data_IF_674500913646
#
_entry.id   IF_674500913646
#
_cell.length_a   1.000
_cell.length_b   1.000
_cell.length_c   1.000
_cell.angle_alpha   90.00
_cell.angle_beta   90.00
_cell.angle_gamma   90.00
#
_symmetry.space_group_name_H-M   'P 1'
#
loop_
_entity.id
_entity.type
_entity.pdbx_description
1 polymer ?
#
# COMPACT_ATOMS: atom_id res chain seq x y z
N UNK A 1 -23.35 56.46 -38.28
CA UNK A 1 -21.95 55.58 -38.69
C UNK A 1 -21.44 55.27 -37.66
N UNK A 2 -21.60 53.83 -37.02
CA UNK A 2 -21.11 53.08 -35.40
C UNK A 2 -19.73 53.04 -35.63
N UNK A 3 -19.01 53.78 -34.72
CA UNK A 3 -17.25 53.51 -34.44
C UNK A 3 -17.39 52.20 -33.85
N UNK A 4 -16.66 51.01 -34.42
CA UNK A 4 -15.69 50.04 -34.13
C UNK A 4 -16.20 50.19 -32.29
N UNK A 5 -16.72 48.59 -32.33
CA UNK A 5 -16.04 47.88 -31.09
C UNK A 5 -14.75 47.94 -30.37
N UNK A 6 -14.36 48.70 -29.99
CA UNK A 6 -12.52 48.11 -29.60
C UNK A 6 -12.77 47.18 -28.19
N UNK A 7 -13.21 45.69 -28.28
CA UNK A 7 -12.87 44.24 -27.76
C UNK A 7 -11.48 44.88 -26.41
N UNK A 8 -11.66 44.84 -25.64
CA UNK A 8 -10.55 45.40 -24.45
C UNK A 8 -10.25 43.40 -24.31
N UNK A 9 -9.27 43.34 -24.97
CA UNK A 9 -8.82 41.48 -24.47
C UNK A 9 -7.73 41.95 -23.53
N UNK A 10 -7.95 42.36 -22.43
CA UNK A 10 -6.88 42.82 -21.49
C UNK A 10 -7.46 41.90 -20.19
N UNK A 11 -6.96 40.45 -20.16
CA UNK A 11 -7.67 39.39 -19.28
C UNK A 11 -7.31 38.03 -19.81
N UNK A 12 -6.23 37.20 -20.70
CA UNK A 12 -5.87 36.29 -21.10
C UNK A 12 -5.57 36.08 -19.56
N UNK A 13 -6.23 35.37 -18.56
CA UNK A 13 -5.81 35.40 -17.13
C UNK A 13 -4.93 33.54 -17.54
N UNK A 14 -3.07 34.13 -17.55
CA UNK A 14 -1.97 32.94 -17.47
C UNK A 14 -2.34 32.33 -16.22
N UNK A 15 -2.76 31.49 -15.85
CA UNK A 15 -2.65 29.97 -15.70
C UNK A 15 -1.75 30.55 -13.99
N UNK A 16 -3.05 30.97 -13.21
CA UNK A 16 -2.49 30.99 -11.68
C UNK A 16 -1.90 29.79 -10.92
N UNK A 17 -0.98 29.14 -11.12
CA UNK A 17 -0.15 28.11 -10.58
C UNK A 17 -0.77 27.53 -8.92
N UNK A 18 -1.78 27.17 -8.81
CA UNK A 18 -2.79 26.94 -7.59
C UNK A 18 -1.57 26.46 -6.66
N UNK A 19 -1.24 27.53 -5.53
CA UNK A 19 -0.30 26.83 -4.52
C UNK A 19 -1.50 26.31 -3.84
N UNK A 20 -1.20 25.14 -3.58
CA UNK A 20 -2.73 24.53 -2.72
C UNK A 20 -2.24 24.78 -1.28
N UNK A 21 -3.45 25.41 -0.95
CA UNK A 21 -3.42 26.32 0.56
C UNK A 21 -3.47 25.00 2.05
N UNK A 22 -2.25 25.77 2.62
CA UNK A 22 -2.09 25.05 3.72
C UNK A 22 -2.97 24.35 4.46
N UNK A 23 -4.15 25.27 4.69
CA UNK A 23 -5.68 24.56 5.73
C UNK A 23 -5.50 23.17 4.86
N UNK A 24 -6.20 23.45 3.03
CA UNK A 24 -6.18 22.01 2.54
C UNK A 24 -5.22 21.24 2.96
N UNK A 25 -3.84 21.16 2.73
CA UNK A 25 -2.85 20.39 3.38
C UNK A 25 -3.70 19.06 4.75
N UNK A 26 -3.36 20.19 5.77
CA UNK A 26 -4.08 19.78 7.14
C UNK A 26 -5.15 19.15 7.31
N UNK A 27 -5.94 19.49 6.47
CA UNK A 27 -7.58 19.06 6.14
C UNK A 27 -7.39 17.33 5.96
N UNK A 28 -6.13 17.40 4.71
CA UNK A 28 -6.50 16.67 4.70
C UNK A 28 -5.79 15.20 5.26
N UNK A 29 -4.07 15.61 5.82
CA UNK A 29 -3.59 14.38 6.94
C UNK A 29 -4.60 14.12 8.22
N UNK A 30 -5.65 15.08 8.29
CA UNK A 30 -6.50 15.28 9.38
C UNK A 30 -7.30 13.88 9.32
N UNK A 31 -8.28 13.80 8.17
CA UNK A 31 -9.04 12.87 7.65
C UNK A 31 -8.10 11.37 7.43
N UNK A 32 -6.91 11.33 7.01
CA UNK A 32 -6.29 10.29 6.74
C UNK A 32 -5.42 9.63 8.23
N UNK A 33 -5.66 10.65 9.50
CA UNK A 33 -4.78 9.93 10.54
C UNK A 33 -5.88 9.16 10.93
N UNK A 34 -7.43 8.73 11.07
CA UNK A 34 -7.78 7.34 11.69
C UNK A 34 -7.07 6.59 11.06
N UNK A 35 -7.08 5.99 10.06
CA UNK A 35 -6.30 4.97 9.02
C UNK A 35 -4.71 4.46 9.60
N UNK A 36 -4.26 5.99 9.86
CA UNK A 36 -2.87 5.64 9.70
C UNK A 36 -2.47 4.98 11.38
N UNK A 37 -3.75 5.58 12.38
CA UNK A 37 -3.70 4.85 13.87
C UNK A 37 -4.13 3.69 13.80
N UNK A 38 -5.23 3.29 13.20
CA UNK A 38 -5.87 1.89 12.81
C UNK A 38 -4.47 0.80 12.37
N UNK A 39 -3.80 1.31 11.47
CA UNK A 39 -2.62 0.96 10.73
C UNK A 39 -1.33 0.50 11.94
N UNK A 40 -0.76 1.80 12.63
CA UNK A 40 -0.01 1.29 13.85
C UNK A 40 -0.64 0.40 14.85
N UNK A 41 -2.37 0.59 15.32
CA UNK A 41 -2.63 -0.34 15.95
C UNK A 41 -2.24 -1.77 15.57
N UNK A 42 -2.81 -2.36 14.38
CA UNK A 42 -2.67 -3.55 13.46
C UNK A 42 -0.95 -3.69 13.79
N UNK A 43 -0.18 -3.49 13.24
CA UNK A 43 1.07 -3.37 13.16
C UNK A 43 1.76 -4.01 14.76
N UNK A 44 1.05 -3.16 15.82
CA UNK A 44 1.89 -3.49 17.48
C UNK A 44 1.27 -4.57 17.07
N UNK A 45 -0.27 -4.83 16.91
CA UNK A 45 -0.60 -6.41 17.49
C UNK A 45 -0.29 -7.46 16.59
N UNK A 46 0.02 -7.40 15.41
CA UNK A 46 0.80 -8.46 14.79
C UNK A 46 2.36 -8.62 15.23
N UNK A 47 3.00 -7.46 15.31
CA UNK A 47 4.10 -7.90 16.07
C UNK A 47 4.40 -8.36 17.67
N UNK A 48 3.03 -8.22 18.44
CA UNK A 48 2.95 -8.95 19.59
C UNK A 48 2.53 -10.45 19.30
N UNK A 49 1.63 -10.76 18.49
CA UNK A 49 1.85 -11.82 18.42
C UNK A 49 2.65 -13.04 17.63
N UNK A 50 3.98 -12.05 17.17
CA UNK A 50 5.09 -13.05 17.12
C UNK A 50 5.72 -14.05 18.35
N UNK A 51 5.24 -13.15 19.20
CA UNK A 51 6.17 -13.49 20.87
C UNK A 51 5.10 -14.86 21.47
N UNK A 52 3.84 -14.79 21.00
CA UNK A 52 2.93 -15.92 21.24
C UNK A 52 3.47 -16.95 21.38
N UNK A 53 3.96 -17.85 21.87
CA UNK A 53 3.60 -19.48 21.63
C UNK A 53 2.54 -20.23 21.34
N UNK A 54 2.52 -20.57 20.36
CA UNK A 54 1.22 -21.05 19.59
C UNK A 54 1.07 -22.38 20.73
N UNK A 55 0.14 -23.26 20.52
CA UNK A 55 -0.22 -24.51 21.01
C UNK A 55 1.05 -25.82 20.63
N UNK A 56 1.29 -26.01 21.50
CA UNK A 56 2.43 -26.91 21.41
C UNK A 56 1.67 -28.69 21.49
N UNK A 57 1.94 -29.42 20.73
CA UNK A 57 0.88 -30.43 20.70
C UNK A 57 2.06 -31.42 21.55
N UNK A 58 1.56 -32.18 23.08
CA UNK A 58 2.49 -33.11 23.68
C UNK A 58 2.91 -34.20 22.70
N UNK A 59 4.41 -33.81 22.79
CA UNK A 59 4.82 -35.22 22.07
C UNK A 59 4.88 -36.65 22.89
N UNK A 60 4.96 -37.45 22.12
CA UNK A 60 4.64 -39.32 22.47
C UNK A 60 6.08 -39.33 21.79
N UNK A 61 6.51 -40.14 22.46
CA UNK A 61 8.18 -40.68 21.68
C UNK A 61 7.70 -42.25 20.92
N UNK A 62 6.35 -42.61 21.03
CA UNK A 62 6.12 -43.72 20.34
C UNK A 62 5.12 -43.25 18.59
N UNK A 63 4.88 -42.44 19.17
CA UNK A 63 4.22 -41.82 18.09
C UNK A 63 5.07 -42.12 16.35
N UNK A 64 3.91 -42.81 15.65
CA UNK A 64 4.41 -42.83 14.08
C UNK A 64 4.78 -42.07 13.09
N UNK A 65 3.59 -40.88 13.19
CA UNK A 65 3.61 -39.73 12.51
C UNK A 65 4.64 -38.86 12.66
N UNK A 66 5.58 -38.88 13.49
CA UNK A 66 6.89 -38.18 13.42
C UNK A 66 8.29 -38.57 12.76
N UNK A 67 7.80 -40.27 12.48
CA UNK A 67 8.83 -41.11 11.71
C UNK A 67 8.97 -40.46 10.25
N UNK A 68 8.75 -39.47 9.61
CA UNK A 68 9.16 -38.94 8.01
C UNK A 68 10.51 -38.63 8.48
N UNK A 69 11.15 -39.09 7.28
CA UNK A 69 12.53 -38.62 7.15
C UNK A 69 13.31 -37.38 7.01
N UNK A 70 13.62 -36.96 7.46
CA UNK A 70 14.55 -35.46 7.17
C UNK A 70 14.45 -34.97 6.06
N UNK A 71 13.35 -34.11 5.88
CA UNK A 71 13.99 -33.25 4.97
C UNK A 71 14.99 -31.91 4.61
N UNK A 72 16.11 -32.22 4.02
CA UNK A 72 16.84 -31.84 4.25
C UNK A 72 17.02 -29.79 3.39
N UNK A 73 16.09 -29.72 2.27
CA UNK A 73 15.57 -29.01 1.60
C UNK A 73 14.02 -28.92 1.82
N UNK A 74 13.54 -27.40 2.35
CA UNK A 74 12.33 -27.34 2.29
C UNK A 74 11.60 -27.28 0.87
N UNK A 75 10.41 -27.52 0.62
CA UNK A 75 9.60 -27.42 -0.42
C UNK A 75 9.11 -26.07 -1.26
N UNK A 76 9.22 -25.00 -0.30
CA UNK A 76 8.99 -23.86 -1.15
C UNK A 76 9.67 -23.08 0.14
N UNK A 77 11.26 -22.29 -0.24
CA UNK A 77 11.80 -21.85 0.54
C UNK A 77 11.47 -20.63 0.96
N UNK A 78 11.17 -20.04 1.81
CA UNK A 78 11.41 -18.46 2.28
C UNK A 78 11.09 -17.74 1.55
N UNK A 79 12.35 -17.39 0.84
CA UNK A 79 12.32 -16.28 -0.41
C UNK A 79 11.53 -16.32 -1.30
N UNK A 80 10.94 -17.77 -2.02
CA UNK A 80 9.79 -18.16 -2.77
C UNK A 80 8.50 -17.66 -2.51
N UNK A 81 8.25 -17.68 -1.19
CA UNK A 81 7.17 -17.38 -0.23
C UNK A 81 7.16 -15.93 -0.40
N UNK A 82 7.90 -15.43 0.05
CA UNK A 82 7.73 -13.90 0.02
C UNK A 82 7.77 -13.12 -1.44
N UNK A 83 8.69 -13.72 -2.90
CA UNK A 83 8.19 -13.52 -3.70
C UNK A 83 6.71 -13.94 -4.49
N UNK A 84 6.15 -14.83 -3.86
CA UNK A 84 4.56 -15.27 -4.32
C UNK A 84 3.75 -14.26 -3.63
N UNK A 85 3.54 -14.10 -2.16
CA UNK A 85 2.94 -13.56 -1.15
C UNK A 85 2.97 -11.90 -1.18
N UNK A 86 4.01 -11.58 -1.56
CA UNK A 86 4.17 -9.95 -1.15
C UNK A 86 4.92 -9.03 -2.65
N UNK A 87 5.96 -9.84 -2.90
CA UNK A 87 6.61 -9.26 -4.51
C UNK A 87 5.24 -8.97 -5.59
N UNK A 88 4.70 -10.60 -6.07
CA UNK A 88 4.10 -10.73 -7.04
C UNK A 88 3.05 -9.82 -6.88
N UNK A 89 2.04 -9.65 -6.36
CA UNK A 89 1.14 -8.54 -5.71
C UNK A 89 1.32 -7.10 -5.80
N UNK A 90 2.15 -6.37 -5.19
CA UNK A 90 2.87 -5.42 -5.81
C UNK A 90 3.35 -5.00 -7.24
N UNK A 91 4.15 -6.11 -8.08
CA UNK A 91 4.19 -6.01 -9.29
C UNK A 91 3.20 -6.16 -10.40
N UNK A 92 2.20 -6.71 -9.56
CA UNK A 92 0.93 -7.06 -10.58
C UNK A 92 0.53 -5.54 -10.40
N UNK A 93 0.16 -5.10 -9.65
CA UNK A 93 -0.20 -3.89 -9.22
C UNK A 93 0.05 -2.56 -10.02
N UNK A 94 1.73 -2.72 -10.12
CA UNK A 94 2.46 -1.59 -10.19
C UNK A 94 1.95 -1.61 -11.96
N UNK A 95 2.52 -2.46 -12.45
CA UNK A 95 1.42 -3.28 -14.41
C UNK A 95 0.72 -2.68 -14.40
N UNK A 96 -0.75 -3.53 -13.80
CA UNK A 96 -2.15 -3.06 -13.67
C UNK A 96 -2.20 -1.17 -14.05
N UNK A 97 -1.64 -0.54 -12.68
CA UNK A 97 -2.09 0.85 -13.08
C UNK A 97 -1.10 1.68 -13.94
N UNK A 98 0.17 0.84 -14.12
CA UNK A 98 0.92 1.75 -15.42
C UNK A 98 0.48 1.38 -16.60
N UNK A 99 -0.88 0.45 -16.90
CA UNK A 99 -1.36 -0.19 -18.28
C UNK A 99 -2.47 1.04 -18.24
N UNK A 100 -2.99 1.11 -17.50
CA UNK A 100 -4.74 1.55 -16.79
C UNK A 100 -4.44 2.99 -17.13
N UNK A 101 -3.96 3.58 -15.12
CA UNK A 101 -4.39 5.14 -14.81
C UNK A 101 -2.91 5.67 -15.22
N UNK A 102 -2.04 5.63 -15.42
CA UNK A 102 -0.73 6.03 -15.14
C UNK A 102 -0.38 7.15 -14.14
N UNK A 103 -1.07 6.51 -13.11
CA UNK A 103 -0.80 7.52 -12.55
C UNK A 103 -0.33 7.31 -10.69
N UNK A 104 0.84 8.09 -10.35
CA UNK A 104 1.94 7.54 -9.41
C UNK A 104 0.88 7.39 -8.31
N UNK A 105 -0.16 8.05 -7.92
CA UNK A 105 -0.99 8.78 -6.66
C UNK A 105 -2.05 7.52 -6.41
N UNK A 106 -2.33 7.00 -7.55
CA UNK A 106 -3.13 5.94 -7.72
C UNK A 106 -2.67 4.74 -7.37
N UNK A 107 -1.44 4.73 -7.85
CA UNK A 107 -0.71 3.26 -7.02
C UNK A 107 0.21 2.94 -5.96
N UNK A 108 0.27 4.41 -5.44
CA UNK A 108 0.03 4.76 -3.70
C UNK A 108 -0.78 4.43 -2.82
N UNK A 109 -1.83 4.96 -3.45
CA UNK A 109 -3.01 4.09 -2.78
C UNK A 109 -3.59 2.84 -2.53
N UNK A 110 -3.13 2.35 -3.62
CA UNK A 110 -3.40 0.76 -3.58
C UNK A 110 -2.25 0.05 -3.09
N UNK A 111 -1.60 0.43 -2.60
CA UNK A 111 -0.36 -0.65 -2.26
C UNK A 111 -0.38 -0.06 -0.60
N UNK A 112 -0.63 0.76 -0.19
CA UNK A 112 -0.76 1.60 0.62
C UNK A 112 -2.35 2.31 1.18
#
# INVERSE_FOLDING_TARGET
MRSLFTRNTNGMDRSSGKTTDRKRRIKLVKSYAPDWIITIVLAIVFFALNDIHGFRRDFSVNDISIRHPYAVHERVPDVALYMIAVASPIVLQLVINLFTVRSFWDFHNSVL
#
